data_IF_169158532636
#
_entry.id   IF_169158532636
#
_cell.length_a   1.000
_cell.length_b   1.000
_cell.length_c   1.000
_cell.angle_alpha   90.00
_cell.angle_beta   90.00
_cell.angle_gamma   90.00
#
_symmetry.space_group_name_H-M   'P 1'
#
loop_
_entity.id
_entity.type
_entity.pdbx_description
1 polymer ?
2 non-polymer ?
3 non-polymer ?
4 water ?
#
# COMPACT_ATOMS: atom_id res chain seq x y z
N UNK A 20 -4.46 -30.48 -8.83
CA UNK A 20 -3.37 -30.37 -9.78
C UNK A 20 -3.85 -29.72 -11.07
N UNK A 21 -4.40 -28.51 -10.96
CA UNK A 21 -4.89 -27.78 -12.11
C UNK A 21 -3.75 -27.02 -12.77
N UNK A 22 -3.92 -26.66 -14.05
CA UNK A 22 -2.92 -25.88 -14.76
C UNK A 22 -3.03 -24.41 -14.32
N UNK A 23 -1.91 -23.69 -14.42
CA UNK A 23 -1.86 -22.32 -13.93
C UNK A 23 -2.03 -21.31 -15.06
N UNK A 24 -1.41 -21.60 -16.20
CA UNK A 24 -1.39 -20.67 -17.33
C UNK A 24 -0.36 -19.58 -17.09
N UNK A 25 -0.22 -19.16 -15.84
CA UNK A 25 0.77 -18.17 -15.46
C UNK A 25 2.18 -18.71 -15.70
N UNK A 26 2.29 -20.03 -15.84
CA UNK A 26 3.56 -20.66 -16.17
C UNK A 26 3.63 -20.81 -17.68
N UNK A 27 4.31 -19.88 -18.33
CA UNK A 27 4.25 -19.76 -19.78
C UNK A 27 5.54 -19.20 -20.39
N UNK A 28 6.19 -20.02 -21.21
CA UNK A 28 7.33 -19.58 -21.99
C UNK A 28 6.95 -19.52 -23.46
N UNK A 29 6.03 -18.60 -23.77
CA UNK A 29 5.50 -18.48 -25.13
C UNK A 29 6.56 -18.07 -26.14
N UNK A 30 6.12 -17.67 -27.34
CA UNK A 30 7.03 -17.33 -28.42
C UNK A 30 7.57 -15.91 -28.29
N UNK A 31 6.66 -14.93 -28.30
CA UNK A 31 7.04 -13.52 -28.24
C UNK A 31 7.91 -13.22 -27.03
N UNK A 32 9.04 -12.57 -27.26
CA UNK A 32 9.95 -12.19 -26.18
C UNK A 32 9.62 -10.77 -25.72
N UNK A 33 9.81 -10.50 -24.43
CA UNK A 33 9.49 -9.19 -23.88
C UNK A 33 10.24 -8.08 -24.57
N UNK A 34 11.57 -8.21 -24.63
CA UNK A 34 12.41 -7.20 -25.24
C UNK A 34 12.30 -7.20 -26.77
N UNK A 35 11.32 -7.94 -27.28
CA UNK A 35 11.05 -7.97 -28.71
C UNK A 35 10.01 -6.92 -29.09
N UNK A 36 9.23 -6.49 -28.10
CA UNK A 36 8.20 -5.49 -28.33
C UNK A 36 8.24 -4.35 -27.33
N UNK A 37 9.22 -4.39 -26.43
CA UNK A 37 9.37 -3.34 -25.42
C UNK A 37 10.80 -2.83 -25.35
N UNK A 38 10.95 -1.53 -25.14
CA UNK A 38 12.26 -0.90 -25.04
C UNK A 38 12.50 -0.42 -23.60
N UNK A 39 13.45 -1.06 -22.92
CA UNK A 39 13.73 -0.75 -21.52
C UNK A 39 14.41 0.61 -21.38
N UNK A 40 14.21 1.25 -20.23
CA UNK A 40 14.81 2.55 -19.95
C UNK A 40 15.34 2.62 -18.52
N UNK A 41 15.31 3.81 -17.93
CA UNK A 41 15.88 4.03 -16.59
C UNK A 41 15.17 3.20 -15.52
N UNK A 42 15.81 3.11 -14.35
CA UNK A 42 15.24 2.39 -13.22
C UNK A 42 14.10 3.18 -12.59
N UNK A 43 13.38 2.54 -11.68
CA UNK A 43 12.26 3.16 -10.99
C UNK A 43 12.07 2.56 -9.60
N UNK A 44 11.62 3.38 -8.65
CA UNK A 44 11.36 2.91 -7.31
C UNK A 44 12.54 3.10 -6.38
N UNK A 45 12.63 2.25 -5.37
CA UNK A 45 13.71 2.32 -4.39
C UNK A 45 13.91 0.97 -3.70
N UNK A 48 12.64 -2.80 -2.86
CA UNK A 48 13.47 -4.00 -2.88
C UNK A 48 13.23 -4.80 -4.16
N UNK A 49 12.31 -4.33 -5.00
CA UNK A 49 11.99 -5.00 -6.25
C UNK A 49 12.54 -4.22 -7.44
N UNK A 50 13.19 -4.92 -8.35
CA UNK A 50 13.76 -4.30 -9.54
C UNK A 50 12.66 -3.81 -10.47
N UNK A 51 12.73 -2.54 -10.85
CA UNK A 51 11.74 -1.94 -11.74
C UNK A 51 12.40 -1.00 -12.73
N UNK A 52 11.76 -0.83 -13.89
CA UNK A 52 12.28 0.04 -14.92
C UNK A 52 11.14 0.63 -15.75
N UNK A 53 11.38 1.77 -16.38
CA UNK A 53 10.42 2.33 -17.31
C UNK A 53 10.73 1.78 -18.70
N UNK A 54 9.68 1.53 -19.48
CA UNK A 54 9.86 1.01 -20.82
C UNK A 54 8.86 1.64 -21.78
N UNK A 55 9.11 1.47 -23.07
CA UNK A 55 8.23 2.01 -24.11
C UNK A 55 7.75 0.87 -25.00
N UNK A 56 6.46 0.91 -25.36
CA UNK A 56 5.91 -0.08 -26.26
C UNK A 56 6.45 0.18 -27.66
N UNK A 57 7.21 -0.78 -28.19
CA UNK A 57 7.84 -0.62 -29.50
C UNK A 57 6.81 -0.76 -30.63
N UNK A 58 5.60 -0.26 -30.40
CA UNK A 58 4.54 -0.32 -31.38
C UNK A 58 3.64 0.92 -31.29
N UNK A 59 3.31 1.32 -30.06
CA UNK A 59 2.46 2.48 -29.83
C UNK A 59 3.22 3.63 -29.17
N UNK A 60 4.46 3.36 -28.77
CA UNK A 60 5.29 4.38 -28.13
C UNK A 60 4.62 4.99 -26.89
N UNK A 61 4.06 4.13 -26.06
CA UNK A 61 3.43 4.58 -24.81
C UNK A 61 4.28 4.15 -23.62
N UNK A 62 4.27 4.97 -22.57
CA UNK A 62 5.06 4.70 -21.37
C UNK A 62 4.44 3.59 -20.53
N UNK A 63 5.28 2.66 -20.08
CA UNK A 63 4.83 1.58 -19.20
C UNK A 63 5.91 1.29 -18.17
N UNK A 64 5.48 0.77 -17.02
CA UNK A 64 6.41 0.34 -15.99
C UNK A 64 6.52 -1.18 -16.01
N UNK A 65 7.74 -1.68 -15.90
CA UNK A 65 7.97 -3.12 -15.91
C UNK A 65 8.71 -3.56 -14.65
N UNK A 66 8.31 -4.70 -14.10
CA UNK A 66 8.96 -5.25 -12.92
C UNK A 66 9.63 -6.57 -13.27
N UNK A 67 10.96 -6.58 -13.24
CA UNK A 67 11.71 -7.79 -13.53
C UNK A 67 11.96 -8.58 -12.24
N UNK A 68 11.76 -9.90 -12.32
CA UNK A 68 11.91 -10.77 -11.15
C UNK A 68 12.72 -12.01 -11.50
N UNK A 69 13.65 -12.37 -10.62
CA UNK A 69 14.47 -13.55 -10.82
C UNK A 69 13.77 -14.77 -10.26
N UNK A 70 13.35 -15.67 -11.15
CA UNK A 70 12.62 -16.86 -10.76
C UNK A 70 13.40 -17.70 -9.76
N UNK A 71 14.71 -17.75 -9.94
CA UNK A 71 15.57 -18.53 -9.07
C UNK A 71 15.59 -17.97 -7.65
N UNK A 72 15.27 -16.69 -7.52
CA UNK A 72 15.28 -16.02 -6.22
C UNK A 72 13.89 -15.92 -5.62
N UNK A 73 12.86 -16.03 -6.46
CA UNK A 73 11.49 -15.89 -6.01
C UNK A 73 10.49 -16.38 -7.06
N UNK A 74 9.35 -16.87 -6.59
CA UNK A 74 8.26 -17.28 -7.49
C UNK A 74 7.19 -16.19 -7.49
N UNK A 75 7.01 -15.53 -8.64
CA UNK A 75 6.08 -14.40 -8.76
C UNK A 75 4.64 -14.80 -9.08
N UNK A 76 4.41 -16.09 -9.33
CA UNK A 76 3.09 -16.57 -9.72
C UNK A 76 1.99 -16.00 -8.84
N UNK A 77 2.21 -16.04 -7.52
CA UNK A 77 1.22 -15.55 -6.57
C UNK A 77 0.82 -14.11 -6.88
N UNK A 78 1.81 -13.23 -6.98
CA UNK A 78 1.55 -11.82 -7.25
C UNK A 78 0.85 -11.61 -8.57
N UNK A 79 1.39 -12.22 -9.63
CA UNK A 79 0.86 -12.05 -10.97
C UNK A 79 -0.64 -12.35 -11.02
N UNK A 80 -1.05 -13.43 -10.36
CA UNK A 80 -2.46 -13.80 -10.33
C UNK A 80 -3.30 -12.74 -9.62
N UNK A 81 -2.80 -12.25 -8.50
CA UNK A 81 -3.49 -11.21 -7.74
C UNK A 81 -3.72 -9.99 -8.61
N UNK A 82 -2.74 -9.67 -9.45
CA UNK A 82 -2.85 -8.53 -10.35
C UNK A 82 -3.90 -8.79 -11.43
N UNK A 83 -3.98 -10.03 -11.89
CA UNK A 83 -4.91 -10.40 -12.94
C UNK A 83 -6.36 -10.31 -12.46
N UNK A 84 -6.66 -10.98 -11.36
CA UNK A 84 -8.03 -11.08 -10.86
C UNK A 84 -8.53 -9.79 -10.22
N UNK A 85 -7.60 -8.92 -9.80
CA UNK A 85 -7.98 -7.71 -9.08
C UNK A 85 -7.40 -6.43 -9.70
N UNK A 86 -6.90 -6.54 -10.93
CA UNK A 86 -6.35 -5.39 -11.62
C UNK A 86 -7.44 -4.44 -12.09
N UNK A 87 -8.61 -5.01 -12.40
CA UNK A 87 -9.74 -4.23 -12.89
C UNK A 87 -10.07 -3.07 -11.94
N UNK A 88 -9.81 -3.28 -10.66
CA UNK A 88 -10.05 -2.24 -9.66
C UNK A 88 -9.32 -0.97 -10.08
N UNK A 89 -10.04 0.16 -10.14
CA UNK A 89 -9.45 1.42 -10.61
C UNK A 89 -8.28 1.86 -9.74
N UNK A 90 -8.39 1.66 -8.44
CA UNK A 90 -7.36 2.06 -7.49
C UNK A 90 -6.34 0.95 -7.21
N UNK A 91 -6.19 0.03 -8.15
CA UNK A 91 -5.16 -1.00 -8.05
C UNK A 91 -4.33 -1.01 -9.34
N UNK A 92 -3.02 -0.87 -9.21
CA UNK A 92 -2.13 -0.82 -10.35
C UNK A 92 -2.50 -1.90 -11.36
N UNK A 93 -2.74 -1.49 -12.60
CA UNK A 93 -3.25 -2.39 -13.62
C UNK A 93 -2.14 -3.10 -14.38
N UNK A 94 -2.31 -4.40 -14.59
CA UNK A 94 -1.38 -5.18 -15.39
C UNK A 94 -1.71 -5.00 -16.87
N UNK A 95 -0.71 -4.65 -17.66
CA UNK A 95 -0.92 -4.38 -19.08
C UNK A 95 -0.28 -5.45 -19.95
N UNK A 96 0.64 -6.23 -19.37
CA UNK A 96 1.31 -7.30 -20.11
C UNK A 96 2.23 -8.06 -19.17
N UNK A 97 2.66 -9.26 -19.59
CA UNK A 97 3.54 -10.08 -18.79
C UNK A 97 4.28 -11.11 -19.64
N UNK A 98 5.54 -11.36 -19.30
CA UNK A 98 6.37 -12.30 -20.05
C UNK A 98 7.21 -13.17 -19.14
N UNK A 99 7.82 -14.20 -19.72
CA UNK A 99 8.69 -15.11 -18.98
C UNK A 99 9.72 -15.70 -19.93
N UNK A 100 10.92 -15.13 -19.93
CA UNK A 100 11.98 -15.55 -20.83
C UNK A 100 12.69 -16.81 -20.33
N UNK A 101 12.10 -17.45 -19.33
CA UNK A 101 12.67 -18.66 -18.77
C UNK A 101 13.41 -18.41 -17.47
N UNK A 102 14.22 -17.35 -17.45
CA UNK A 102 15.01 -17.01 -16.28
C UNK A 102 14.33 -15.93 -15.45
N UNK A 103 13.80 -14.92 -16.13
CA UNK A 103 13.14 -13.81 -15.46
C UNK A 103 11.67 -13.70 -15.84
N UNK A 104 10.96 -12.81 -15.16
CA UNK A 104 9.55 -12.55 -15.45
C UNK A 104 9.32 -11.06 -15.53
N UNK A 105 8.67 -10.61 -16.61
CA UNK A 105 8.50 -9.19 -16.87
C UNK A 105 7.05 -8.73 -16.67
N UNK A 106 6.73 -8.36 -15.43
CA UNK A 106 5.40 -7.89 -15.09
C UNK A 106 5.21 -6.45 -15.58
N UNK A 107 4.59 -6.30 -16.75
CA UNK A 107 4.40 -4.98 -17.35
C UNK A 107 3.09 -4.35 -16.87
N UNK A 108 3.22 -3.28 -16.08
CA UNK A 108 2.05 -2.57 -15.57
C UNK A 108 2.08 -1.11 -16.01
N UNK A 109 1.04 -0.37 -15.66
CA UNK A 109 0.97 1.05 -16.01
C UNK A 109 1.96 1.87 -15.19
N UNK A 110 2.52 2.91 -15.81
CA UNK A 110 3.53 3.73 -15.16
C UNK A 110 2.89 4.79 -14.26
N UNK A 111 3.59 5.15 -13.19
CA UNK A 111 3.09 6.13 -12.24
C UNK A 111 3.79 7.48 -12.42
N UNK A 112 3.14 8.39 -13.13
CA UNK A 112 3.71 9.69 -13.42
C UNK A 112 3.32 10.73 -12.37
N UNK A 113 2.46 10.33 -11.42
CA UNK A 113 2.00 11.23 -10.39
C UNK A 113 2.85 11.20 -9.14
N UNK A 114 3.92 10.43 -9.18
CA UNK A 114 4.82 10.31 -8.03
C UNK A 114 4.11 9.70 -6.84
N UNK A 115 4.79 9.68 -5.69
CA UNK A 115 4.22 9.12 -4.47
C UNK A 115 3.15 10.04 -3.92
N UNK A 116 2.00 9.46 -3.57
CA UNK A 116 0.86 10.22 -3.07
C UNK A 116 1.25 11.08 -1.87
N UNK A 117 1.93 10.48 -0.90
CA UNK A 117 2.32 11.19 0.31
C UNK A 117 3.25 12.36 0.00
N UNK A 118 4.20 12.13 -0.91
CA UNK A 118 5.15 13.16 -1.31
C UNK A 118 4.43 14.42 -1.80
N UNK A 119 3.42 14.22 -2.63
CA UNK A 119 2.68 15.35 -3.19
C UNK A 119 1.86 16.08 -2.13
N UNK A 120 1.15 15.31 -1.31
CA UNK A 120 0.26 15.89 -0.30
C UNK A 120 1.03 16.70 0.75
N UNK A 121 2.18 16.19 1.16
CA UNK A 121 2.97 16.85 2.20
C UNK A 121 3.55 18.17 1.71
N UNK A 122 3.44 18.43 0.41
CA UNK A 122 3.95 19.67 -0.17
C UNK A 122 2.81 20.64 -0.51
N UNK A 123 1.59 20.25 -0.17
CA UNK A 123 0.42 21.10 -0.38
C UNK A 123 0.05 21.83 0.90
N UNK A 124 0.55 23.06 1.04
CA UNK A 124 0.31 23.85 2.24
C UNK A 124 -1.18 24.00 2.54
N UNK A 125 -1.99 24.04 1.49
CA UNK A 125 -3.43 24.24 1.64
C UNK A 125 -4.18 22.91 1.60
N UNK A 126 -3.72 21.95 2.38
CA UNK A 126 -4.36 20.64 2.45
C UNK A 126 -5.19 20.54 3.72
N UNK A 127 -6.48 20.22 3.57
CA UNK A 127 -7.41 20.17 4.69
C UNK A 127 -7.78 18.75 5.05
N UNK A 128 -8.52 18.60 6.15
CA UNK A 128 -8.97 17.30 6.61
C UNK A 128 -9.96 16.68 5.64
N UNK A 129 -10.94 17.49 5.20
CA UNK A 129 -11.94 17.02 4.25
C UNK A 129 -11.27 16.45 3.01
N UNK A 130 -10.08 16.96 2.69
CA UNK A 130 -9.31 16.47 1.55
C UNK A 130 -8.56 15.19 1.94
N UNK A 131 -8.00 15.17 3.14
CA UNK A 131 -7.27 14.02 3.64
C UNK A 131 -8.22 12.84 3.89
N UNK A 132 -9.46 13.16 4.27
CA UNK A 132 -10.45 12.14 4.56
C UNK A 132 -10.94 11.47 3.28
N UNK A 133 -10.93 12.22 2.18
CA UNK A 133 -11.33 11.68 0.88
C UNK A 133 -10.23 10.77 0.34
N UNK A 134 -8.98 11.16 0.55
CA UNK A 134 -7.84 10.38 0.08
C UNK A 134 -7.80 9.02 0.77
N UNK A 135 -8.06 9.00 2.07
CA UNK A 135 -8.03 7.77 2.84
C UNK A 135 -9.23 6.88 2.54
N UNK A 136 -10.39 7.51 2.38
CA UNK A 136 -11.61 6.79 2.03
C UNK A 136 -11.38 5.95 0.79
N UNK A 137 -10.87 6.58 -0.26
CA UNK A 137 -10.62 5.91 -1.53
C UNK A 137 -9.69 4.71 -1.34
N UNK A 138 -8.65 4.90 -0.53
CA UNK A 138 -7.66 3.86 -0.30
C UNK A 138 -8.25 2.68 0.46
N UNK A 139 -8.84 2.96 1.61
CA UNK A 139 -9.42 1.90 2.45
C UNK A 139 -10.49 1.13 1.69
N UNK A 140 -11.29 1.85 0.90
CA UNK A 140 -12.32 1.23 0.07
C UNK A 140 -11.70 0.13 -0.80
N UNK A 141 -10.46 0.36 -1.23
CA UNK A 141 -9.75 -0.61 -2.05
C UNK A 141 -9.23 -1.75 -1.20
N UNK A 142 -8.72 -1.42 -0.02
CA UNK A 142 -8.18 -2.42 0.90
C UNK A 142 -9.28 -3.33 1.43
N UNK A 143 -10.46 -2.77 1.66
CA UNK A 143 -11.59 -3.54 2.15
C UNK A 143 -11.96 -4.63 1.14
N UNK A 144 -12.09 -4.24 -0.11
CA UNK A 144 -12.40 -5.18 -1.18
C UNK A 144 -11.37 -6.31 -1.20
N UNK A 145 -10.10 -5.95 -1.25
CA UNK A 145 -9.02 -6.94 -1.27
C UNK A 145 -9.14 -7.92 -0.11
N UNK A 146 -9.35 -7.38 1.10
CA UNK A 146 -9.53 -8.22 2.27
C UNK A 146 -10.73 -9.14 2.11
N UNK A 147 -11.83 -8.56 1.62
CA UNK A 147 -13.08 -9.30 1.45
C UNK A 147 -12.89 -10.50 0.51
N UNK A 148 -11.90 -10.42 -0.37
CA UNK A 148 -11.63 -11.50 -1.30
C UNK A 148 -10.48 -12.36 -0.79
N UNK A 149 -10.16 -12.22 0.50
CA UNK A 149 -9.11 -13.02 1.12
C UNK A 149 -7.73 -12.67 0.62
N UNK A 150 -7.48 -11.37 0.43
CA UNK A 150 -6.18 -10.91 -0.02
C UNK A 150 -5.62 -9.86 0.93
N UNK A 151 -4.34 -10.00 1.28
CA UNK A 151 -3.65 -9.02 2.11
C UNK A 151 -2.42 -8.50 1.38
N UNK A 152 -2.00 -7.29 1.70
CA UNK A 152 -0.86 -6.67 1.04
C UNK A 152 0.44 -7.04 1.74
N UNK A 153 0.48 -6.81 3.06
CA UNK A 153 1.64 -7.18 3.87
C UNK A 153 2.88 -6.37 3.47
N UNK A 154 2.66 -5.16 2.99
CA UNK A 154 3.73 -4.24 2.61
C UNK A 154 3.11 -2.93 2.15
N UNK A 155 2.10 -2.48 2.88
CA UNK A 155 1.29 -1.34 2.46
C UNK A 155 1.85 -0.03 2.97
N UNK A 156 3.15 0.19 2.75
CA UNK A 156 3.80 1.43 3.19
C UNK A 156 3.54 2.55 2.17
N UNK A 157 3.58 3.80 2.64
CA UNK A 157 3.23 4.98 1.84
C UNK A 157 3.93 5.04 0.49
N UNK A 158 5.16 4.51 0.40
CA UNK A 158 5.93 4.56 -0.83
C UNK A 158 5.35 3.62 -1.89
N UNK A 159 4.38 2.80 -1.50
CA UNK A 159 3.70 1.91 -2.44
C UNK A 159 2.31 2.40 -2.81
N UNK A 160 1.98 3.60 -2.35
CA UNK A 160 0.74 4.26 -2.75
C UNK A 160 1.08 5.50 -3.55
N UNK A 161 0.72 5.49 -4.83
CA UNK A 161 1.15 6.53 -5.75
C UNK A 161 -0.02 7.10 -6.55
N UNK A 162 0.26 8.16 -7.30
CA UNK A 162 -0.70 8.73 -8.23
C UNK A 162 -0.34 8.30 -9.65
N UNK A 163 -1.34 7.89 -10.42
CA UNK A 163 -1.11 7.47 -11.80
C UNK A 163 -0.80 8.68 -12.67
N UNK A 164 -1.48 9.78 -12.39
CA UNK A 164 -1.25 11.04 -13.11
C UNK A 164 -1.27 12.21 -12.13
N UNK A 165 -1.10 13.42 -12.66
CA UNK A 165 -1.06 14.61 -11.83
C UNK A 165 -2.41 15.32 -11.79
N UNK A 166 -3.48 14.57 -12.04
CA UNK A 166 -4.83 15.14 -12.02
C UNK A 166 -5.15 15.64 -10.61
N UNK A 167 -4.58 15.00 -9.60
CA UNK A 167 -4.74 15.41 -8.22
C UNK A 167 -5.94 14.77 -7.54
N UNK A 168 -6.81 14.13 -8.32
CA UNK A 168 -8.00 13.51 -7.76
C UNK A 168 -7.76 12.07 -7.31
N UNK A 169 -8.51 11.65 -6.27
CA UNK A 169 -8.37 10.31 -5.67
C UNK A 169 -8.52 9.16 -6.66
N UNK A 170 -9.27 9.38 -7.73
CA UNK A 170 -9.49 8.33 -8.73
C UNK A 170 -8.16 7.93 -9.36
N UNK A 171 -7.17 8.81 -9.25
CA UNK A 171 -5.85 8.56 -9.83
C UNK A 171 -4.89 7.92 -8.83
N UNK A 172 -5.43 7.47 -7.69
CA UNK A 172 -4.62 6.81 -6.67
C UNK A 172 -4.44 5.34 -7.01
N UNK A 173 -3.24 4.82 -6.76
CA UNK A 173 -2.92 3.44 -7.08
C UNK A 173 -2.14 2.75 -5.97
N UNK A 174 -2.64 1.61 -5.52
CA UNK A 174 -1.88 0.75 -4.62
C UNK A 174 -1.01 -0.17 -5.47
N UNK A 175 0.27 -0.26 -5.14
CA UNK A 175 1.23 -0.94 -6.00
C UNK A 175 2.04 -2.00 -5.28
N UNK A 176 2.91 -2.67 -6.04
CA UNK A 176 3.81 -3.69 -5.52
C UNK A 176 3.10 -4.69 -4.61
N UNK A 177 2.50 -5.70 -5.23
CA UNK A 177 1.87 -6.80 -4.50
C UNK A 177 2.84 -7.97 -4.37
N UNK A 178 4.12 -7.65 -4.22
CA UNK A 178 5.16 -8.67 -4.13
C UNK A 178 4.97 -9.57 -2.92
N UNK A 179 4.61 -8.97 -1.78
CA UNK A 179 4.41 -9.72 -0.56
C UNK A 179 2.94 -10.00 -0.28
N UNK A 180 2.11 -9.88 -1.32
CA UNK A 180 0.69 -10.14 -1.19
C UNK A 180 0.44 -11.64 -1.11
N UNK A 181 -0.64 -12.02 -0.44
CA UNK A 181 -0.97 -13.44 -0.26
C UNK A 181 -2.49 -13.64 -0.24
N UNK A 182 -2.96 -14.56 -1.08
CA UNK A 182 -4.38 -14.88 -1.13
C UNK A 182 -4.75 -15.89 -0.05
N UNK A 183 -6.03 -15.99 0.26
CA UNK A 183 -6.52 -16.96 1.23
C UNK A 183 -6.98 -18.21 0.52
N UNK A 184 -6.52 -19.37 0.99
CA UNK A 184 -6.90 -20.64 0.40
C UNK A 184 -6.82 -21.77 1.43
N UNK A 185 -7.68 -22.78 1.26
CA UNK A 185 -7.70 -23.93 2.16
C UNK A 185 -6.47 -24.80 1.96
N UNK A 186 -6.32 -25.79 2.82
CA UNK A 186 -5.16 -26.67 2.77
C UNK A 186 -5.06 -27.42 1.44
N UNK A 187 -6.21 -27.77 0.87
CA UNK A 187 -6.24 -28.52 -0.38
C UNK A 187 -5.91 -27.66 -1.60
N UNK A 188 -6.06 -26.35 -1.47
CA UNK A 188 -5.69 -25.43 -2.53
C UNK A 188 -6.80 -24.48 -2.95
N UNK A 189 -8.02 -24.77 -2.52
CA UNK A 189 -9.17 -23.95 -2.89
C UNK A 189 -9.05 -22.54 -2.34
N UNK A 190 -9.34 -21.55 -3.18
CA UNK A 190 -9.36 -20.16 -2.75
C UNK A 190 -10.69 -19.85 -2.09
N UNK A 191 -10.63 -19.31 -0.87
CA UNK A 191 -11.83 -18.99 -0.12
C UNK A 191 -11.77 -17.56 0.41
N UNK A 192 -12.94 -16.96 0.59
CA UNK A 192 -13.02 -15.62 1.17
C UNK A 192 -13.14 -15.73 2.69
N UNK A 193 -12.76 -14.67 3.40
CA UNK A 193 -12.79 -14.67 4.87
C UNK A 193 -14.18 -14.98 5.42
N UNK A 194 -15.20 -14.89 4.57
CA UNK A 194 -16.55 -15.21 4.99
C UNK A 194 -16.81 -16.71 4.86
N UNK A 195 -16.63 -17.24 3.66
CA UNK A 195 -16.83 -18.67 3.41
C UNK A 195 -15.94 -19.50 4.32
N UNK A 196 -16.54 -20.25 5.23
CA UNK A 196 -15.80 -21.00 6.23
C UNK A 196 -15.99 -22.51 6.10
N UNK A 197 -16.96 -22.91 5.29
CA UNK A 197 -17.28 -24.33 5.12
C UNK A 197 -16.03 -25.18 4.90
N UNK A 198 -15.10 -24.67 4.10
CA UNK A 198 -13.87 -25.40 3.79
C UNK A 198 -12.99 -25.55 5.03
N UNK A 199 -12.00 -26.44 4.92
CA UNK A 199 -11.07 -26.69 6.03
C UNK A 199 -9.75 -25.97 5.79
N UNK A 200 -9.47 -24.95 6.60
CA UNK A 200 -8.25 -24.17 6.45
C UNK A 200 -7.40 -24.27 7.72
N UNK A 201 -6.08 -24.34 7.54
CA UNK A 201 -5.16 -24.44 8.66
C UNK A 201 -5.36 -23.28 9.64
N UNK A 202 -5.27 -23.57 10.95
CA UNK A 202 -5.49 -22.56 11.98
C UNK A 202 -4.49 -21.41 11.94
N UNK A 203 -3.20 -21.71 12.08
CA UNK A 203 -2.17 -20.68 12.08
C UNK A 203 -2.25 -19.84 10.81
N UNK A 204 -2.76 -20.43 9.73
CA UNK A 204 -2.94 -19.71 8.48
C UNK A 204 -4.07 -18.69 8.60
N UNK A 205 -5.19 -19.13 9.15
CA UNK A 205 -6.31 -18.24 9.41
C UNK A 205 -5.91 -17.17 10.42
N UNK A 206 -4.92 -17.50 11.25
CA UNK A 206 -4.41 -16.55 12.23
C UNK A 206 -3.51 -15.52 11.56
N UNK A 207 -2.50 -16.00 10.84
CA UNK A 207 -1.58 -15.12 10.14
C UNK A 207 -2.33 -14.19 9.19
N UNK A 208 -3.40 -14.72 8.59
CA UNK A 208 -4.19 -13.94 7.65
C UNK A 208 -4.95 -12.83 8.38
N UNK A 209 -5.09 -12.98 9.69
CA UNK A 209 -5.75 -11.99 10.51
C UNK A 209 -4.80 -10.88 10.91
N UNK A 210 -3.58 -11.27 11.25
CA UNK A 210 -2.55 -10.32 11.65
C UNK A 210 -2.09 -9.50 10.44
N UNK A 211 -1.94 -10.16 9.30
CA UNK A 211 -1.54 -9.50 8.07
C UNK A 211 -2.54 -8.41 7.69
N UNK A 212 -3.83 -8.73 7.82
CA UNK A 212 -4.89 -7.79 7.49
C UNK A 212 -4.89 -6.61 8.46
N UNK A 213 -4.32 -6.82 9.64
CA UNK A 213 -4.23 -5.77 10.65
C UNK A 213 -3.00 -4.91 10.41
N UNK A 214 -1.94 -5.52 9.91
CA UNK A 214 -0.70 -4.79 9.60
C UNK A 214 -0.96 -3.77 8.50
N UNK A 215 -1.81 -4.12 7.55
CA UNK A 215 -2.17 -3.21 6.47
C UNK A 215 -2.85 -1.98 7.03
N UNK A 216 -3.87 -2.18 7.86
CA UNK A 216 -4.61 -1.09 8.47
C UNK A 216 -3.69 -0.22 9.31
N UNK A 217 -2.70 -0.85 9.95
CA UNK A 217 -1.74 -0.11 10.76
C UNK A 217 -0.89 0.80 9.88
N UNK A 218 -0.47 0.29 8.73
CA UNK A 218 0.32 1.09 7.79
C UNK A 218 -0.51 2.25 7.26
N UNK A 219 -1.83 2.07 7.21
CA UNK A 219 -2.72 3.15 6.80
C UNK A 219 -2.86 4.16 7.93
N UNK A 220 -2.69 3.70 9.16
CA UNK A 220 -2.68 4.58 10.32
C UNK A 220 -1.46 5.47 10.28
N UNK A 221 -0.33 4.88 9.90
CA UNK A 221 0.91 5.63 9.74
C UNK A 221 0.75 6.69 8.67
N UNK A 222 0.00 6.37 7.63
CA UNK A 222 -0.22 7.29 6.53
C UNK A 222 -1.04 8.48 6.99
N UNK A 223 -2.23 8.20 7.53
CA UNK A 223 -3.12 9.24 8.01
C UNK A 223 -2.41 10.14 9.02
N UNK A 224 -1.62 9.54 9.89
CA UNK A 224 -0.88 10.28 10.91
C UNK A 224 0.01 11.32 10.26
N UNK A 225 0.83 10.89 9.30
CA UNK A 225 1.76 11.77 8.63
C UNK A 225 1.03 12.84 7.81
N UNK A 226 -0.11 12.46 7.24
CA UNK A 226 -0.90 13.41 6.44
C UNK A 226 -1.41 14.55 7.29
N UNK A 227 -1.79 14.26 8.53
CA UNK A 227 -2.35 15.26 9.42
C UNK A 227 -1.26 16.16 10.01
N UNK A 228 -0.31 15.56 10.72
CA UNK A 228 0.74 16.32 11.39
C UNK A 228 1.76 16.86 10.40
N UNK A 229 2.42 15.95 9.68
CA UNK A 229 3.48 16.33 8.77
C UNK A 229 4.76 15.57 9.07
N UNK A 230 4.74 14.75 10.11
CA UNK A 230 5.88 13.92 10.49
C UNK A 230 5.44 12.51 10.82
N UNK A 231 6.39 11.58 10.80
CA UNK A 231 6.12 10.18 11.09
C UNK A 231 5.85 9.96 12.57
N UNK A 232 4.89 9.09 12.90
CA UNK A 232 4.50 8.83 14.30
C UNK A 232 5.60 8.16 15.15
N UNK A 233 6.30 7.19 14.59
CA UNK A 233 7.27 6.41 15.36
C UNK A 233 8.71 6.70 14.97
N UNK A 234 8.93 7.78 14.22
CA UNK A 234 10.28 8.15 13.79
C UNK A 234 10.36 9.64 13.49
N UNK A 235 11.53 10.22 13.75
CA UNK A 235 11.76 11.64 13.50
C UNK A 235 12.63 11.88 12.27
N UNK A 236 13.57 10.96 12.04
CA UNK A 236 14.47 11.08 10.90
C UNK A 236 15.01 9.74 10.48
N UNK A 237 15.85 9.73 9.42
CA UNK A 237 16.46 8.51 8.89
C UNK A 237 17.64 8.02 9.73
N UNK A 238 17.88 8.65 10.87
CA UNK A 238 19.00 8.31 11.73
C UNK A 238 18.57 7.60 13.01
N UNK A 239 17.30 7.74 13.37
CA UNK A 239 16.78 7.07 14.56
C UNK A 239 17.19 5.61 14.58
N UNK A 240 17.74 5.16 15.70
CA UNK A 240 18.21 3.79 15.82
C UNK A 240 17.02 2.82 15.79
N UNK A 241 17.24 1.62 15.23
CA UNK A 241 16.17 0.63 15.13
C UNK A 241 15.50 0.37 16.49
N UNK A 242 16.30 0.34 17.55
CA UNK A 242 15.81 0.00 18.87
C UNK A 242 14.80 1.03 19.40
N UNK A 243 15.12 2.30 19.24
CA UNK A 243 14.26 3.36 19.78
C UNK A 243 12.97 3.46 18.99
N UNK A 244 13.03 3.19 17.69
CA UNK A 244 11.83 3.18 16.87
C UNK A 244 10.91 2.04 17.31
N UNK A 245 11.44 0.82 17.26
CA UNK A 245 10.68 -0.35 17.70
C UNK A 245 10.15 -0.15 19.11
N UNK A 246 10.92 0.57 19.93
CA UNK A 246 10.50 0.88 21.29
C UNK A 246 9.23 1.71 21.27
N UNK A 247 9.20 2.73 20.42
CA UNK A 247 8.02 3.57 20.28
C UNK A 247 6.85 2.75 19.74
N UNK A 248 7.15 1.84 18.82
CA UNK A 248 6.12 1.00 18.20
C UNK A 248 5.58 -0.03 19.19
N UNK A 249 6.46 -0.53 20.06
CA UNK A 249 6.07 -1.53 21.03
C UNK A 249 5.32 -0.95 22.22
N UNK A 250 5.48 0.34 22.45
CA UNK A 250 4.84 1.01 23.58
C UNK A 250 3.36 1.26 23.30
N UNK A 251 3.01 1.39 22.03
CA UNK A 251 1.64 1.67 21.65
C UNK A 251 1.20 3.05 22.11
N UNK A 252 2.18 3.92 22.35
CA UNK A 252 1.91 5.29 22.81
C UNK A 252 2.36 6.29 21.76
N UNK A 253 1.49 7.27 21.47
CA UNK A 253 1.80 8.30 20.49
C UNK A 253 1.02 9.56 20.81
N UNK A 254 1.72 10.69 20.81
CA UNK A 254 1.12 11.96 21.20
C UNK A 254 0.08 12.44 20.20
N UNK A 255 -1.00 13.02 20.73
CA UNK A 255 -2.06 13.59 19.92
C UNK A 255 -2.54 14.90 20.52
N UNK A 256 -1.63 15.56 21.25
CA UNK A 256 -1.96 16.82 21.92
C UNK A 256 -0.82 17.82 21.79
N UNK A 257 -0.03 17.68 20.72
CA UNK A 257 1.07 18.59 20.47
C UNK A 257 0.61 19.83 19.74
N UNK A 258 1.53 20.73 19.46
CA UNK A 258 1.22 21.96 18.75
C UNK A 258 0.54 21.70 17.43
N UNK A 259 1.14 20.82 16.63
CA UNK A 259 0.59 20.46 15.32
C UNK A 259 -0.77 19.78 15.45
N UNK A 260 -1.12 19.37 16.67
CA UNK A 260 -2.38 18.67 16.91
C UNK A 260 -3.46 19.59 17.46
N UNK A 261 -3.28 20.89 17.29
CA UNK A 261 -4.25 21.86 17.78
C UNK A 261 -5.41 22.07 16.80
N UNK A 262 -5.05 22.23 15.52
CA UNK A 262 -6.05 22.44 14.48
C UNK A 262 -6.53 21.12 13.90
N UNK A 263 -6.66 20.10 14.75
CA UNK A 263 -7.10 18.78 14.33
C UNK A 263 -8.31 18.34 15.13
N UNK A 264 -9.37 17.94 14.44
CA UNK A 264 -10.60 17.50 15.08
C UNK A 264 -10.36 16.24 15.91
N UNK A 265 -11.22 16.00 16.89
CA UNK A 265 -11.08 14.83 17.75
C UNK A 265 -11.40 13.55 16.98
N UNK A 266 -12.37 13.61 16.09
CA UNK A 266 -12.71 12.47 15.25
C UNK A 266 -11.46 11.96 14.53
N UNK A 267 -10.59 12.89 14.15
CA UNK A 267 -9.32 12.53 13.53
C UNK A 267 -8.41 11.86 14.54
N UNK A 268 -8.17 12.54 15.66
CA UNK A 268 -7.34 12.00 16.73
C UNK A 268 -7.83 10.63 17.14
N UNK A 269 -9.15 10.46 17.20
CA UNK A 269 -9.76 9.20 17.59
C UNK A 269 -9.49 8.11 16.55
N UNK A 270 -9.84 8.39 15.30
CA UNK A 270 -9.62 7.45 14.21
C UNK A 270 -8.15 7.05 14.14
N UNK A 271 -7.26 8.03 14.34
CA UNK A 271 -5.83 7.80 14.25
C UNK A 271 -5.33 6.89 15.36
N UNK A 272 -6.01 6.92 16.51
CA UNK A 272 -5.63 6.08 17.64
C UNK A 272 -6.16 4.66 17.46
N UNK A 273 -7.33 4.55 16.85
CA UNK A 273 -7.95 3.25 16.63
C UNK A 273 -7.14 2.44 15.61
N UNK A 274 -6.84 3.04 14.47
CA UNK A 274 -6.10 2.38 13.41
C UNK A 274 -4.68 2.02 13.83
N UNK A 275 -4.17 2.71 14.84
CA UNK A 275 -2.81 2.49 15.30
C UNK A 275 -2.77 1.77 16.65
N UNK A 276 -3.90 1.24 17.07
CA UNK A 276 -3.97 0.50 18.32
C UNK A 276 -2.90 -0.60 18.31
N UNK A 277 -2.07 -0.62 19.35
CA UNK A 277 -0.93 -1.54 19.40
C UNK A 277 -1.36 -3.00 19.25
N UNK A 278 -2.39 -3.40 19.98
CA UNK A 278 -2.94 -4.74 19.87
C UNK A 278 -3.76 -4.90 18.59
N UNK A 279 -3.39 -5.87 17.74
CA UNK A 279 -4.09 -6.12 16.47
C UNK A 279 -5.59 -6.40 16.63
N UNK A 280 -5.94 -7.19 17.64
CA UNK A 280 -7.34 -7.59 17.83
C UNK A 280 -8.25 -6.39 18.05
N UNK A 281 -7.80 -5.46 18.90
CA UNK A 281 -8.60 -4.29 19.25
C UNK A 281 -8.56 -3.24 18.13
N UNK A 282 -7.66 -3.45 17.17
CA UNK A 282 -7.50 -2.53 16.05
C UNK A 282 -8.65 -2.66 15.07
N UNK A 283 -9.04 -1.54 14.45
CA UNK A 283 -10.16 -1.52 13.53
C UNK A 283 -9.82 -2.24 12.22
N UNK A 284 -10.84 -2.83 11.61
CA UNK A 284 -10.69 -3.43 10.29
C UNK A 284 -11.09 -2.42 9.22
N UNK A 285 -10.68 -2.69 7.99
CA UNK A 285 -11.00 -1.79 6.87
C UNK A 285 -12.47 -1.39 6.88
N UNK A 286 -13.33 -2.37 7.13
CA UNK A 286 -14.77 -2.14 7.14
C UNK A 286 -15.16 -1.14 8.24
N UNK A 287 -14.65 -1.36 9.44
CA UNK A 287 -14.96 -0.48 10.57
C UNK A 287 -14.43 0.92 10.33
N UNK A 288 -13.22 1.03 9.82
CA UNK A 288 -12.61 2.32 9.53
C UNK A 288 -13.55 3.17 8.68
N UNK A 289 -14.17 2.54 7.69
CA UNK A 289 -15.07 3.25 6.78
C UNK A 289 -16.35 3.68 7.48
N UNK A 290 -16.65 3.06 8.62
CA UNK A 290 -17.85 3.40 9.39
C UNK A 290 -17.56 4.58 10.32
N UNK A 291 -16.29 4.80 10.63
CA UNK A 291 -15.88 5.87 11.53
C UNK A 291 -16.44 7.20 11.02
N UNK A 292 -16.95 8.04 11.93
CA UNK A 292 -17.61 9.31 11.56
C UNK A 292 -16.70 10.25 10.79
N UNK A 293 -15.39 10.02 10.82
CA UNK A 293 -14.43 10.87 10.12
C UNK A 293 -14.45 10.56 8.63
N UNK A 294 -14.79 9.33 8.29
CA UNK A 294 -14.91 8.92 6.89
C UNK A 294 -16.34 9.10 6.41
N UNK A 295 -17.30 8.83 7.30
CA UNK A 295 -18.71 8.95 6.97
C UNK A 295 -19.14 10.40 6.90
N UNK A 296 -19.04 11.11 8.02
CA UNK A 296 -19.43 12.51 8.09
C UNK A 296 -18.27 13.42 7.70
N UNK A 297 -17.78 13.23 6.47
CA UNK A 297 -16.66 14.02 5.98
C UNK A 297 -17.09 15.46 5.66
N UNK A 298 -18.39 15.65 5.43
CA UNK A 298 -18.91 16.97 5.10
C UNK A 298 -18.90 17.90 6.32
N UNK A 299 -18.69 17.33 7.50
CA UNK A 299 -18.60 18.11 8.72
C UNK A 299 -17.17 18.57 8.98
N UNK A 300 -16.21 17.82 8.46
CA UNK A 300 -14.79 18.08 8.71
C UNK A 300 -14.41 19.51 8.35
N UNK A 301 -13.37 20.04 9.01
CA UNK A 301 -12.85 21.38 8.73
C UNK A 301 -12.31 21.49 7.30
N UNK A 302 -12.04 22.71 6.84
CA UNK A 302 -11.54 22.91 5.49
C UNK A 302 -10.34 23.85 5.46
N UNK A 303 -10.05 24.50 6.58
CA UNK A 303 -8.90 25.39 6.67
C UNK A 303 -7.61 24.57 6.67
N UNK A 304 -6.60 25.07 5.95
CA UNK A 304 -5.34 24.37 5.81
C UNK A 304 -4.85 23.80 7.15
N UNK A 305 -4.18 22.66 7.09
CA UNK A 305 -3.66 22.01 8.30
C UNK A 305 -2.33 22.62 8.71
N UNK A 306 -2.23 23.00 9.98
CA UNK A 306 -0.98 23.47 10.55
C UNK A 306 -0.01 22.31 10.68
N UNK A 307 0.88 22.17 9.71
CA UNK A 307 1.75 21.00 9.63
C UNK A 307 3.23 21.36 9.59
N UNK A 308 4.07 20.33 9.60
CA UNK A 308 5.50 20.50 9.41
C UNK A 308 5.83 20.33 7.94
N UNK A 309 6.70 21.19 7.42
CA UNK A 309 7.09 21.13 6.02
C UNK A 309 8.50 20.57 5.87
N UNK A 310 8.60 19.25 5.78
CA UNK A 310 9.89 18.58 5.60
C UNK A 310 9.68 17.19 5.03
N UNK A 311 9.12 17.12 3.82
CA UNK A 311 8.76 15.85 3.17
C UNK A 311 9.95 14.90 3.01
N UNK A 312 11.13 15.45 2.79
CA UNK A 312 12.32 14.63 2.60
C UNK A 312 12.70 13.91 3.89
N UNK A 313 12.64 14.62 5.01
CA UNK A 313 12.93 14.04 6.31
C UNK A 313 11.95 12.93 6.62
N UNK A 314 10.67 13.17 6.34
CA UNK A 314 9.63 12.18 6.57
C UNK A 314 9.93 10.92 5.76
N UNK A 315 10.34 11.11 4.51
CA UNK A 315 10.69 9.99 3.64
C UNK A 315 11.83 9.18 4.23
N UNK A 316 12.68 9.85 5.00
CA UNK A 316 13.78 9.19 5.68
C UNK A 316 13.30 8.46 6.92
N UNK A 317 12.41 9.12 7.67
CA UNK A 317 11.87 8.54 8.90
C UNK A 317 11.00 7.34 8.57
N UNK A 318 10.20 7.46 7.52
CA UNK A 318 9.29 6.39 7.11
C UNK A 318 10.08 5.15 6.72
N UNK A 319 11.17 5.35 5.97
CA UNK A 319 12.01 4.25 5.53
C UNK A 319 12.72 3.60 6.71
N UNK A 320 13.08 4.40 7.70
CA UNK A 320 13.74 3.90 8.89
C UNK A 320 12.79 3.06 9.73
N UNK A 321 11.52 3.44 9.71
CA UNK A 321 10.50 2.70 10.46
C UNK A 321 10.38 1.27 9.93
N UNK A 322 10.02 1.14 8.66
CA UNK A 322 9.80 -0.17 8.06
C UNK A 322 11.08 -0.99 7.95
N UNK A 323 12.22 -0.30 7.92
CA UNK A 323 13.51 -0.98 7.87
C UNK A 323 13.73 -1.80 9.14
N UNK A 324 13.39 -1.21 10.29
CA UNK A 324 13.52 -1.89 11.57
C UNK A 324 12.45 -2.98 11.69
N UNK A 325 11.23 -2.68 11.25
CA UNK A 325 10.15 -3.65 11.28
C UNK A 325 10.53 -4.94 10.58
N UNK A 326 11.00 -4.82 9.35
CA UNK A 326 11.35 -5.99 8.54
C UNK A 326 12.80 -6.42 8.74
N UNK A 327 13.36 -6.07 9.89
CA UNK A 327 14.75 -6.41 10.21
C UNK A 327 14.94 -7.93 10.26
N UNK A 328 13.96 -8.62 10.84
CA UNK A 328 14.02 -10.07 10.95
C UNK A 328 13.98 -10.75 9.59
X LIG B 1 5.30 3.27 -11.50
X LIG B 1 6.09 2.86 -10.66
X LIG B 1 6.45 1.39 -10.63
X LIG B 1 7.39 0.90 -9.71
X LIG B 1 7.74 -0.55 -9.69
X LIG B 1 8.76 -1.09 -8.69
X LIG B 1 8.30 -1.36 -7.30
X LIG B 1 7.32 -2.50 -7.32
X LIG B 1 6.57 -3.35 -7.34
X LIG B 1 7.62 -0.16 -6.71
X LIG B 1 8.40 0.90 -6.13
X LIG B 1 6.41 -0.09 -6.75
X LIG B 1 7.12 -1.42 -10.55
X LIG B 1 6.11 -0.91 -11.54
X LIG B 1 5.79 0.43 -11.57
X LIG B 1 6.69 3.84 -9.67
X LIG B 1 6.81 3.68 -8.29
X LIG B 1 7.41 4.82 -7.78
X LIG B 1 7.68 5.71 -8.82
X LIG B 1 8.24 6.92 -8.82
X LIG B 1 8.40 7.60 -9.96
X LIG B 1 7.98 7.08 -11.19
X LIG B 1 7.40 5.81 -11.21
X LIG B 1 7.24 5.12 -10.01
X LIG B 1 7.82 1.52 -9.10
X LIG B 1 9.52 -0.49 -8.66
X LIG B 1 9.07 -1.61 -6.74
X LIG B 1 7.97 1.63 -5.78
X LIG B 1 9.29 0.85 -6.11
X LIG B 1 7.34 -2.35 -10.54
X LIG B 1 5.69 -1.51 -12.15
X LIG B 1 5.14 0.77 -12.20
X LIG B 1 6.52 2.91 -7.78
X LIG B 1 7.60 4.96 -6.91
X LIG B 1 8.82 8.48 -9.94
X LIG B 1 7.10 5.42 -12.04
X LIG C 1 -6.66 -0.57 -12.12
#
# INVERSE_FOLDING_TARGET
AHHHHHHVDDDDKMQTVGVHSIVQQLHRNSIQFTDGYEVKEDIGVGSYSVCKRCIHKATNMEFAVKIIDKSKRDPTEEIEILLRYGQHPNIITLKDVYDDGKYVYVVTELMKGGELLDKILRQKFFSEREASAVLFTITKTVEYLHAQGVVHRDLKPSNILYVDESGNPESIRICDFGFAKQLRAENGLLMTPCYTANFVAPEVLERQGYDAACDIWSLGVLLYTMLTGYTPFANGPDDTPEEILARIGSGKFSLSGGYWNSVSDTAKDLVSKMLHVDPHQRLTAALVLRHPWIVHWDQLPQYQLNRQDAPHLVKGAMAATYSALNRNQSPVLEPVGRSTLAQRRGIKKITSTAL
1LC O01 C02 C03 C04 C05 C06 C07 C08 N09 C10 N11 O12 C13 C14 C15 C16 C17 N18 C19 N20 C21 C22 C23 C24 H041 H062 H071 H112 H111 H131 H141 H151 H171 H181 H211 H231
NA NA
#
